data_IF_727843208729
#
_entry.id   IF_727843208729
#
_cell.length_a   1.000
_cell.length_b   1.000
_cell.length_c   1.000
_cell.angle_alpha   90.00
_cell.angle_beta   90.00
_cell.angle_gamma   90.00
#
_symmetry.space_group_name_H-M   'P 1'
#
loop_
_entity.id
_entity.type
_entity.pdbx_description
1 polymer ?
#
# COMPACT_ATOMS: atom_id res chain seq x y z
N UNK A 1 -7.28 -17.97 9.68
CA UNK A 1 -8.05 -16.47 8.60
C UNK A 1 -6.65 -17.01 7.76
N UNK A 2 -5.34 -16.67 8.03
CA UNK A 2 -4.16 -16.68 7.86
C UNK A 2 -3.80 -18.24 6.64
N UNK A 3 -4.17 -19.51 7.38
CA UNK A 3 -3.79 -20.43 6.35
C UNK A 3 -4.62 -20.23 5.06
N UNK A 4 -5.87 -20.02 5.42
CA UNK A 4 -6.48 -19.56 3.85
C UNK A 4 -6.20 -18.45 2.97
N UNK A 5 -5.35 -17.72 3.31
CA UNK A 5 -5.02 -16.26 2.93
C UNK A 5 -3.85 -17.04 2.40
N UNK A 6 -2.38 -17.85 2.69
CA UNK A 6 -1.76 -18.19 2.10
C UNK A 6 -2.03 -19.46 1.22
N UNK A 7 -3.25 -20.05 0.82
CA UNK A 7 -3.73 -21.26 0.28
C UNK A 7 -4.20 -20.20 -0.93
N UNK A 8 -4.67 -19.03 -0.89
CA UNK A 8 -5.79 -18.27 -1.62
C UNK A 8 -4.04 -17.40 -2.84
N UNK A 9 -3.07 -17.20 -1.87
CA UNK A 9 -2.07 -16.59 -2.57
C UNK A 9 -1.36 -17.78 -3.22
N UNK A 10 -1.45 -18.52 -3.28
CA UNK A 10 -0.51 -19.59 -3.86
C UNK A 10 -1.58 -19.79 -5.45
N UNK A 11 -2.52 -19.51 -5.76
CA UNK A 11 -3.40 -19.95 -6.38
C UNK A 11 -3.74 -18.23 -7.24
N UNK A 12 -2.85 -17.30 -6.56
CA UNK A 12 -2.70 -16.11 -7.93
C UNK A 12 -1.38 -16.02 -8.34
N UNK A 13 -0.70 -16.25 -9.54
CA UNK A 13 0.68 -16.60 -9.66
C UNK A 13 0.62 -14.72 -10.27
N UNK A 14 -0.15 -13.76 -9.87
CA UNK A 14 0.10 -12.81 -11.08
C UNK A 14 0.64 -11.80 -9.19
N UNK A 15 0.72 -12.61 -8.38
CA UNK A 15 0.92 -11.46 -7.06
C UNK A 15 2.62 -11.83 -7.11
N UNK A 16 3.04 -13.03 -7.38
CA UNK A 16 4.70 -12.89 -7.58
C UNK A 16 4.96 -11.79 -8.47
N UNK A 17 4.21 -11.63 -9.77
CA UNK A 17 4.49 -10.31 -10.43
C UNK A 17 4.87 -8.76 -9.71
N UNK A 18 3.97 -9.05 -8.54
CA UNK A 18 3.75 -7.59 -7.97
C UNK A 18 5.34 -7.57 -7.32
N UNK A 19 5.28 -8.86 -6.31
CA UNK A 19 6.73 -8.98 -5.90
C UNK A 19 7.99 -9.03 -6.49
N UNK A 20 8.32 -9.38 -7.73
CA UNK A 20 8.81 -9.22 -8.58
C UNK A 20 9.40 -7.80 -9.29
N UNK A 21 8.19 -6.62 -9.32
CA UNK A 21 8.11 -5.66 -9.71
C UNK A 21 9.12 -4.63 -8.52
N UNK A 22 8.63 -5.19 -7.37
CA UNK A 22 9.32 -4.64 -5.84
C UNK A 22 10.59 -4.75 -5.95
N UNK A 23 11.46 -6.24 -6.16
CA UNK A 23 12.65 -6.62 -6.36
C UNK A 23 13.27 -6.04 -6.87
N UNK A 24 12.93 -5.60 -8.36
CA UNK A 24 13.33 -5.38 -9.87
C UNK A 24 13.18 -3.99 -9.18
N UNK A 25 12.53 -2.91 -8.56
CA UNK A 25 12.76 -1.61 -8.18
C UNK A 25 14.09 -1.74 -7.11
N UNK A 26 13.88 -2.88 -5.85
CA UNK A 26 14.89 -2.04 -5.14
C UNK A 26 15.93 -2.53 -5.46
N UNK A 27 16.46 -3.41 -6.47
CA UNK A 27 17.67 -3.90 -7.12
C UNK A 27 18.34 -2.51 -7.86
N UNK A 28 17.34 -1.93 -8.79
CA UNK A 28 17.33 -0.78 -9.42
C UNK A 28 17.91 0.36 -8.52
N UNK A 29 17.37 0.57 -7.27
CA UNK A 29 17.97 1.48 -6.30
C UNK A 29 19.07 1.42 -5.52
N UNK A 30 19.64 0.15 -4.97
CA UNK A 30 20.44 -0.66 -4.41
C UNK A 30 21.91 -0.38 -5.70
N UNK A 31 21.46 -0.83 -6.82
CA UNK A 31 22.69 -0.50 -7.88
C UNK A 31 23.08 1.44 -8.13
N UNK A 32 22.02 2.07 -7.99
CA UNK A 32 22.61 3.38 -8.29
C UNK A 32 23.44 4.00 -7.03
N UNK A 33 23.04 3.12 -6.31
CA UNK A 33 23.90 3.86 -4.57
C UNK A 33 25.35 3.37 -4.68
N UNK A 34 25.51 2.13 -5.48
CA UNK A 34 26.83 1.30 -5.31
C UNK A 34 27.64 2.07 -6.74
N UNK A 35 26.48 2.42 -7.92
CA UNK A 35 27.80 2.98 -9.31
C UNK A 35 27.56 4.48 -8.38
N UNK A 36 27.02 5.08 -6.69
CA UNK A 36 27.37 6.96 -7.26
C UNK A 36 27.49 6.95 -5.80
N UNK A 37 28.46 6.23 -4.81
CA UNK A 37 28.43 6.11 -3.17
C UNK A 37 28.34 7.81 -2.98
N UNK A 38 29.04 8.70 -3.18
CA UNK A 38 29.01 9.95 -2.98
C UNK A 38 27.63 10.45 -2.48
N UNK A 39 26.87 10.04 -3.60
CA UNK A 39 25.03 10.36 -3.41
C UNK A 39 24.37 9.39 -3.14
N UNK A 40 24.65 8.34 -2.36
CA UNK A 40 24.11 7.33 -1.55
C UNK A 40 22.63 7.61 -0.57
N UNK A 41 23.01 8.36 -0.02
CA UNK A 41 22.26 9.42 1.09
C UNK A 41 20.96 9.72 -0.08
N UNK A 42 21.01 10.86 -1.07
CA UNK A 42 20.18 11.05 -2.32
C UNK A 42 19.42 9.66 -2.87
N UNK A 43 19.90 8.84 -3.40
CA UNK A 43 19.62 7.90 -4.05
C UNK A 43 18.64 7.11 -3.19
N UNK A 44 19.23 7.19 -1.85
CA UNK A 44 18.13 6.15 -0.93
C UNK A 44 16.76 7.14 -0.25
N UNK A 45 16.60 8.24 -0.23
CA UNK A 45 15.62 9.21 0.35
C UNK A 45 14.81 9.02 -1.24
N UNK A 46 15.23 9.73 -2.05
CA UNK A 46 14.48 9.55 -3.46
C UNK A 46 14.04 7.92 -4.12
N UNK A 47 14.91 7.17 -3.47
CA UNK A 47 14.32 6.06 -3.72
C UNK A 47 12.62 5.30 -3.07
N UNK A 48 12.70 6.12 -1.76
CA UNK A 48 11.71 5.95 -0.79
C UNK A 48 10.69 7.07 -1.27
N UNK A 49 10.99 8.05 -1.84
CA UNK A 49 9.70 8.74 -1.84
C UNK A 49 8.96 8.12 -3.33
N UNK A 50 9.84 7.99 -4.39
CA UNK A 50 9.50 6.95 -5.23
C UNK A 50 8.20 6.17 -5.31
N UNK A 51 9.01 5.07 -4.13
CA UNK A 51 8.29 3.96 -3.63
C UNK A 51 6.96 4.11 -3.47
N UNK A 52 6.78 5.58 -2.41
CA UNK A 52 5.76 5.58 -1.92
C UNK A 52 4.71 6.42 -2.34
N UNK A 53 5.46 6.79 -3.72
CA UNK A 53 4.54 7.24 -5.05
C UNK A 53 4.01 5.99 -5.96
N UNK A 54 4.53 4.81 -5.46
CA UNK A 54 3.95 3.93 -6.37
C UNK A 54 3.46 2.80 -5.37
N UNK A 55 3.34 2.56 -4.46
CA UNK A 55 2.46 1.96 -3.19
C UNK A 55 1.04 2.00 -3.21
N UNK A 56 0.22 3.12 -3.56
CA UNK A 56 -1.04 3.24 -3.98
C UNK A 56 -1.34 2.02 -5.49
N UNK A 57 -0.41 2.06 -6.18
CA UNK A 57 -0.76 1.29 -7.48
C UNK A 57 -0.10 -0.43 -6.95
N UNK A 58 1.18 -0.52 -6.70
CA UNK A 58 1.10 -1.95 -6.00
C UNK A 58 -0.21 -2.43 -5.26
N UNK A 59 -0.65 -1.68 -4.11
CA UNK A 59 -1.81 -2.45 -3.61
C UNK A 59 -2.80 -2.27 -4.34
N UNK A 60 -3.08 -1.62 -5.45
CA UNK A 60 -4.06 -1.48 -6.40
C UNK A 60 -4.08 -3.09 -6.92
N UNK A 61 -3.23 -3.10 -7.55
CA UNK A 61 -2.34 -4.51 -7.92
C UNK A 61 -3.04 -5.87 -7.38
N UNK A 62 -2.25 -5.57 -6.18
CA UNK A 62 -2.70 -6.95 -4.82
C UNK A 62 -4.67 -6.92 -5.11
N UNK A 63 -4.99 -6.16 -4.79
CA UNK A 63 -6.66 -6.00 -4.80
C UNK A 63 -7.25 -6.31 -6.01
N UNK A 64 -6.61 -5.60 -7.12
CA UNK A 64 -7.88 -6.27 -8.35
C UNK A 64 -7.17 -7.99 -8.49
N UNK A 65 -5.74 -7.98 -8.25
CA UNK A 65 -5.72 -9.64 -8.55
C UNK A 65 -6.17 -10.79 -7.44
N UNK A 66 -6.71 -9.89 -6.63
CA UNK A 66 -7.49 -10.90 -5.48
C UNK A 66 -9.25 -10.99 -5.54
N UNK A 67 -9.37 -9.26 -6.78
CA UNK A 67 -11.08 -9.59 -6.42
C UNK A 67 -11.03 -10.44 -7.70
N UNK A 68 -10.54 -9.97 -9.08
CA UNK A 68 -10.77 -11.35 -10.06
C UNK A 68 -10.58 -12.21 -9.80
N UNK A 69 -9.56 -13.13 -8.61
CA UNK A 69 -9.73 -14.28 -8.34
C UNK A 69 -11.49 -14.81 -7.11
N UNK A 70 -11.92 -13.65 -6.13
CA UNK A 70 -13.07 -13.12 -5.94
C UNK A 70 -14.49 -13.44 -6.72
N UNK A 71 -13.95 -12.84 -8.01
CA UNK A 71 -15.32 -12.54 -9.00
C UNK A 71 -15.44 -13.56 -9.77
N UNK A 72 -15.04 -14.98 -9.50
CA UNK A 72 -15.09 -16.47 -10.15
C UNK A 72 -16.46 -16.53 -9.64
N UNK A 73 -17.43 -16.61 -9.95
CA UNK A 73 -19.02 -16.89 -9.93
C UNK A 73 -19.30 -16.98 -8.65
N UNK A 74 -19.05 -18.48 -8.34
CA UNK A 74 -19.30 -19.52 -7.51
C UNK A 74 -19.22 -18.40 -5.67
N UNK A 75 -17.67 -17.61 -5.89
CA UNK A 75 -17.19 -16.97 -4.89
C UNK A 75 -18.05 -15.75 -4.10
N UNK A 76 -17.89 -15.16 -5.14
CA UNK A 76 -18.56 -13.74 -4.85
C UNK A 76 -20.60 -13.73 -4.76
N UNK A 77 -21.04 -14.23 -5.20
CA UNK A 77 -22.49 -14.43 -4.90
C UNK A 77 -22.84 -15.01 -3.60
N UNK A 78 -22.06 -15.69 -3.21
CA UNK A 78 -22.24 -16.21 -1.66
C UNK A 78 -22.03 -14.85 -0.76
N UNK A 79 -20.81 -14.45 -1.21
CA UNK A 79 -20.81 -13.00 -0.38
C UNK A 79 -22.15 -12.19 -0.15
N UNK A 80 -22.54 -11.64 -1.69
CA UNK A 80 -23.53 -10.68 -1.81
C UNK A 80 -24.81 -11.23 -0.77
N UNK A 81 -24.84 -12.55 -1.29
CA UNK A 81 -26.42 -13.19 -0.40
C UNK A 81 -26.13 -12.85 1.03
N UNK A 82 -25.15 -13.17 1.93
CA UNK A 82 -24.96 -12.91 3.27
C UNK A 82 -25.52 -11.79 3.80
N UNK A 83 -26.23 -11.91 4.96
CA UNK A 83 -27.24 -10.96 5.68
C UNK A 83 -25.54 -10.24 6.40
N UNK A 84 -24.75 -10.19 6.42
CA UNK A 84 -23.40 -9.31 6.58
C UNK A 84 -22.18 -9.98 5.73
N UNK A 85 -21.71 -8.87 5.49
CA UNK A 85 -20.44 -8.82 4.89
C UNK A 85 -19.32 -8.46 5.25
N UNK A 86 -19.08 -7.90 6.86
CA UNK A 86 -17.86 -7.46 7.23
C UNK A 86 -16.85 -7.99 7.11
N UNK A 87 -17.50 -9.54 7.41
CA UNK A 87 -16.40 -10.51 7.99
C UNK A 87 -15.36 -10.85 6.88
N UNK A 88 -16.13 -10.84 5.26
CA UNK A 88 -15.53 -11.59 4.08
C UNK A 88 -14.56 -9.92 3.68
N UNK A 89 -15.12 -8.67 3.93
CA UNK A 89 -14.31 -7.69 3.76
C UNK A 89 -13.07 -7.93 4.62
N UNK A 90 -12.93 -7.94 5.94
CA UNK A 90 -11.86 -7.87 6.67
C UNK A 90 -10.93 -8.39 6.55
N UNK A 91 -11.43 -9.82 5.21
CA UNK A 91 -10.35 -11.32 5.58
C UNK A 91 -9.99 -10.53 3.92
N UNK A 92 -10.70 -9.58 3.44
CA UNK A 92 -10.00 -9.08 2.01
C UNK A 92 -8.67 -8.33 2.25
N UNK A 93 -9.49 -7.28 3.18
CA UNK A 93 -8.38 -6.28 3.65
C UNK A 93 -7.57 -6.47 3.68
N UNK A 94 -7.73 -7.81 5.07
CA UNK A 94 -6.63 -8.02 5.65
C UNK A 94 -4.84 -8.84 4.88
N UNK A 95 -6.08 -9.71 3.96
CA UNK A 95 -5.37 -10.17 3.13
C UNK A 95 -4.40 -9.70 2.16
N UNK A 96 -5.39 -8.43 1.37
CA UNK A 96 -3.85 -7.29 0.51
C UNK A 96 -2.93 -6.70 1.44
N UNK A 97 -3.41 -6.25 2.78
CA UNK A 97 -2.45 -5.53 3.41
C UNK A 97 -1.29 -6.93 4.04
N UNK A 98 -1.49 -7.83 4.43
CA UNK A 98 -0.36 -9.01 4.67
C UNK A 98 0.62 -9.33 3.41
N UNK A 99 -0.51 -9.30 2.03
CA UNK A 99 1.02 -9.40 0.43
C UNK A 99 1.63 -8.39 1.01
N UNK A 100 1.03 -6.83 0.72
CA UNK A 100 1.96 -5.89 0.87
C UNK A 100 2.68 -5.71 1.94
N UNK A 101 2.96 -6.20 3.41
CA UNK A 101 3.37 -6.27 4.23
C UNK A 101 4.55 -6.76 3.83
N UNK A 102 4.50 -7.95 3.90
CA UNK A 102 5.39 -9.15 2.92
C UNK A 102 6.60 -8.51 2.15
N UNK A 103 5.73 -7.89 0.51
CA UNK A 103 6.45 -7.28 -0.11
C UNK A 103 7.44 -6.20 0.43
N UNK A 104 6.90 -5.09 1.23
CA UNK A 104 7.99 -4.40 1.96
C UNK A 104 9.04 -4.70 2.77
N UNK A 105 8.61 -6.09 3.56
CA UNK A 105 9.92 -6.66 3.95
C UNK A 105 11.03 -7.04 3.03
N UNK A 106 10.51 -8.06 1.98
CA UNK A 106 11.55 -8.09 1.61
C UNK A 106 12.53 -7.29 0.37
N UNK A 107 11.47 -6.01 0.04
CA UNK A 107 12.18 -4.81 -0.21
C UNK A 107 12.97 -4.02 0.96
N UNK A 108 12.85 -3.88 2.58
CA UNK A 108 13.79 -3.57 3.32
C UNK A 108 14.94 -4.45 3.58
N UNK A 109 14.88 -5.58 3.35
CA UNK A 109 15.54 -7.10 3.38
C UNK A 109 16.53 -6.67 2.31
N UNK A 110 16.25 -6.44 0.99
CA UNK A 110 17.07 -6.19 -0.19
C UNK A 110 17.99 -5.29 0.19
N UNK A 111 18.21 -3.98 0.97
CA UNK A 111 18.07 -3.03 1.07
C UNK A 111 19.08 -3.35 2.17
N UNK A 112 18.82 -3.94 3.16
CA UNK A 112 19.57 -4.25 4.49
C UNK A 112 21.20 -5.24 3.88
N UNK A 113 20.72 -6.02 3.42
CA UNK A 113 21.77 -6.87 2.89
C UNK A 113 22.74 -6.30 1.63
N UNK A 114 22.80 -5.37 1.09
CA UNK A 114 23.21 -4.65 -0.25
C UNK A 114 23.34 -3.11 -0.01
N UNK A 115 22.68 -2.70 0.83
CA UNK A 115 23.65 -0.90 1.57
C UNK A 115 24.18 -1.28 2.98
N UNK A 116 24.93 0.24 3.36
CA UNK A 116 25.28 -0.04 4.34
C UNK A 116 24.57 1.31 5.54
N UNK A 117 23.71 1.41 4.86
CA UNK A 117 22.44 1.50 5.72
C UNK A 117 22.35 0.93 7.55
N UNK A 118 22.50 2.13 8.42
CA UNK A 118 22.22 1.37 9.76
C UNK A 118 20.79 0.74 9.97
N UNK A 119 20.81 -0.39 10.54
CA UNK A 119 19.46 -0.98 11.02
C UNK A 119 18.06 -0.01 11.56
N UNK A 120 18.50 0.75 11.86
CA UNK A 120 17.76 1.59 12.88
C UNK A 120 17.00 2.65 11.63
N UNK A 121 17.45 3.06 10.44
CA UNK A 121 17.00 3.28 9.52
C UNK A 121 16.06 2.50 8.47
N UNK A 122 16.34 0.88 8.54
CA UNK A 122 15.44 0.24 7.82
C UNK A 122 13.97 0.03 8.85
N UNK A 123 14.41 0.09 9.93
CA UNK A 123 13.08 -0.40 10.63
C UNK A 123 12.48 1.12 10.62
N UNK A 124 12.95 2.19 10.48
CA UNK A 124 12.32 3.24 10.25
C UNK A 124 11.11 3.40 8.62
N UNK A 125 11.96 2.95 7.79
CA UNK A 125 12.06 2.61 7.09
C UNK A 125 10.30 2.26 6.27
N UNK A 126 10.60 0.53 7.23
CA UNK A 126 9.61 -0.36 7.40
C UNK A 126 8.61 0.10 7.87
N UNK A 127 8.70 0.85 8.82
CA UNK A 127 7.52 1.04 9.57
C UNK A 127 6.71 2.17 9.38
N UNK A 128 7.54 2.97 8.69
CA UNK A 128 6.69 4.06 7.85
C UNK A 128 6.19 3.89 6.37
N UNK A 129 6.74 3.38 5.97
CA UNK A 129 5.83 2.95 4.29
C UNK A 129 4.76 2.04 4.97
N UNK A 130 5.05 0.84 6.27
CA UNK A 130 3.92 -0.26 5.97
C UNK A 130 2.53 0.60 6.83
N UNK A 131 2.90 1.89 7.91
CA UNK A 131 1.36 2.63 8.02
C UNK A 131 0.77 3.36 6.91
N UNK A 132 1.68 3.54 6.02
CA UNK A 132 1.44 4.70 4.71
C UNK A 132 1.00 3.62 3.85
N UNK A 133 1.20 2.73 3.89
CA UNK A 133 0.54 1.70 2.79
C UNK A 133 -0.69 1.39 3.61
N UNK A 134 -1.53 1.58 4.78
CA UNK A 134 -2.35 0.98 5.13
C UNK A 134 -3.77 1.96 4.73
N UNK A 135 -3.43 3.00 4.92
CA UNK A 135 -4.25 4.27 4.56
C UNK A 135 -4.88 4.28 2.71
N UNK A 136 -4.19 3.45 1.85
CA UNK A 136 -4.59 3.53 0.16
C UNK A 136 -5.56 1.66 0.19
N UNK A 137 -5.40 1.09 1.34
CA UNK A 137 -6.27 -0.42 1.60
C UNK A 137 -7.94 -0.17 1.26
N UNK A 138 -8.58 0.97 1.95
CA UNK A 138 -9.70 1.00 2.11
C UNK A 138 -10.59 2.00 0.68
N UNK A 139 -9.44 3.00 -0.06
CA UNK A 139 -9.48 3.75 -0.90
C UNK A 139 -9.72 2.95 -2.03
N UNK A 140 -8.98 1.98 -2.44
CA UNK A 140 -8.41 1.22 -3.57
C UNK A 140 -9.94 0.00 -3.66
N UNK A 141 -10.05 -0.52 -2.22
CA UNK A 141 -10.81 -1.67 -2.10
C UNK A 141 -12.72 -0.95 -2.15
N UNK A 142 -12.92 0.24 -1.92
CA UNK A 142 -14.29 0.56 -1.86
C UNK A 142 -14.65 0.97 -3.73
N UNK A 143 -13.20 1.15 -4.67
CA UNK A 143 -14.02 1.24 -5.55
C UNK A 143 -13.78 -0.13 -6.38
N UNK A 144 -12.88 -0.86 -6.02
CA UNK A 144 -12.62 -2.91 -6.72
C UNK A 144 -13.83 -3.61 -6.30
N UNK A 145 -14.30 -2.89 -4.80
CA UNK A 145 -15.94 -3.72 -4.46
C UNK A 145 -16.96 -3.41 -4.78
N UNK A 146 -16.98 -2.10 -5.48
CA UNK A 146 -18.36 -1.44 -5.80
C UNK A 146 -18.42 -1.52 -7.30
N UNK A 147 -17.23 -0.86 -8.04
CA UNK A 147 -17.35 -1.59 -9.46
C UNK A 147 -17.13 -2.35 -10.44
N UNK A 148 -15.28 -2.56 -10.01
CA UNK A 148 -14.93 -3.62 -10.63
C UNK A 148 -13.25 -4.06 -10.08
N UNK A 149 -12.96 -5.11 -10.44
CA UNK A 149 -11.05 -5.05 -10.46
C UNK A 149 -10.90 -4.32 -11.12
N UNK A 150 -10.92 -4.01 -12.47
CA UNK A 150 -10.30 -2.54 -13.45
C UNK A 150 -10.64 -0.96 -12.73
N UNK A 151 -11.89 -0.89 -12.17
CA UNK A 151 -11.54 0.50 -11.43
C UNK A 151 -10.47 0.39 -9.91
N UNK A 152 -10.18 -0.50 -9.12
CA UNK A 152 -9.13 -0.61 -8.32
C UNK A 152 -7.88 0.04 -8.89
N UNK A 153 -7.31 -0.78 -9.77
CA UNK A 153 -6.20 -0.50 -11.02
C UNK A 153 -6.55 0.88 -11.29
N UNK A 154 -7.28 1.42 -11.85
CA UNK A 154 -7.50 2.63 -12.73
C UNK A 154 -7.42 3.94 -11.46
N UNK A 155 -7.84 3.68 -10.38
CA UNK A 155 -7.71 4.41 -9.46
C UNK A 155 -6.15 4.55 -8.52
N UNK A 156 -5.62 2.99 -8.50
CA UNK A 156 -4.28 3.05 -8.08
C UNK A 156 -3.09 3.95 -9.46
N UNK A 157 -3.57 3.74 -10.71
CA UNK A 157 -2.82 4.72 -11.53
C UNK A 157 -3.03 5.80 -11.38
N UNK A 158 -4.17 6.66 -11.23
CA UNK A 158 -4.54 7.99 -11.08
C UNK A 158 -4.14 8.59 -9.71
N UNK A 159 -3.75 7.89 -9.26
CA UNK A 159 -3.15 8.06 -7.40
C UNK A 159 -1.55 8.53 -7.61
N UNK A 160 -0.70 7.88 -8.91
CA UNK A 160 0.97 8.33 -8.99
C UNK A 160 0.69 9.64 -9.48
N UNK A 161 0.46 10.49 -10.25
CA UNK A 161 0.12 11.32 -10.36
C UNK A 161 0.34 12.52 -9.24
N UNK A 162 -1.02 11.84 -8.52
CA UNK A 162 -1.66 12.49 -7.45
C UNK A 162 -0.60 12.84 -6.69
N UNK A 163 0.19 11.69 -5.99
CA UNK A 163 1.04 11.98 -5.06
C UNK A 163 2.38 12.32 -5.42
N UNK A 164 2.86 11.72 -6.42
CA UNK A 164 4.30 13.21 -7.24
C UNK A 164 4.08 14.78 -7.16
N UNK A 165 2.78 14.77 -7.65
CA UNK A 165 2.27 16.74 -7.91
C UNK A 165 2.40 16.77 -6.36
N UNK A 166 2.05 16.43 -5.47
CA UNK A 166 1.64 16.95 -3.74
C UNK A 166 3.03 16.38 -3.21
N UNK A 167 3.75 15.62 -3.28
CA UNK A 167 4.78 15.50 -2.94
C UNK A 167 6.04 16.56 -3.31
N UNK A 168 6.10 16.78 -4.93
CA UNK A 168 7.00 18.04 -5.51
C UNK A 168 6.30 19.39 -5.12
N UNK A 169 5.69 19.42 -5.57
CA UNK A 169 4.56 20.74 -5.40
C UNK A 169 4.51 21.86 -4.32
N UNK A 170 4.03 20.89 -3.19
CA UNK A 170 3.10 21.37 -2.10
C UNK A 170 4.16 21.15 -0.96
N UNK A 171 5.61 21.31 -1.21
CA UNK A 171 6.47 21.14 -0.32
C UNK A 171 6.65 22.46 0.74
N UNK A 172 5.71 23.71 0.39
CA UNK A 172 5.67 24.18 1.30
C UNK A 172 4.44 25.15 1.90
N UNK A 173 3.54 24.66 1.52
CA UNK A 173 1.84 25.01 1.82
C UNK A 173 1.17 24.31 3.30
N UNK A 174 0.99 24.65 4.64
CA UNK A 174 1.15 24.14 5.63
C UNK A 174 -0.56 23.77 5.28
N UNK A 175 -1.72 23.65 4.57
CA UNK A 175 -2.84 23.05 4.86
C UNK A 175 -2.68 21.36 4.44
N UNK A 176 -2.08 21.34 2.96
CA UNK A 176 -1.19 19.92 2.48
C UNK A 176 -0.61 19.09 3.72
N UNK A 177 0.40 19.68 4.85
CA UNK A 177 0.45 18.56 5.96
C UNK A 177 -0.35 18.27 6.54
N UNK A 178 -1.99 18.29 6.95
CA UNK A 178 -2.92 17.82 7.28
C UNK A 178 -3.53 16.63 6.55
N UNK A 179 -3.20 16.78 5.58
CA UNK A 179 -3.76 15.36 4.80
C UNK A 179 -3.02 14.04 4.72
N UNK A 180 -3.56 12.97 5.59
CA UNK A 180 -2.91 11.45 5.24
C UNK A 180 -2.10 10.88 4.56
N UNK A 181 -2.99 11.20 3.01
CA UNK A 181 -2.80 10.87 2.07
C UNK A 181 -1.36 11.06 1.15
N UNK A 182 -1.15 12.79 2.09
CA UNK A 182 0.52 13.69 1.34
C UNK A 182 1.61 13.50 2.54
N UNK A 183 1.12 13.16 3.85
CA UNK A 183 2.19 13.04 4.58
C UNK A 183 3.65 12.38 4.28
N UNK A 184 3.24 11.02 3.30
CA UNK A 184 3.42 9.60 3.08
C UNK A 184 5.03 10.47 2.12
N UNK A 185 5.42 11.73 1.68
CA UNK A 185 6.69 12.20 0.86
C UNK A 185 7.14 12.93 1.60
N UNK A 186 6.82 13.24 3.02
CA UNK A 186 7.81 13.99 3.71
C UNK A 186 8.41 12.87 5.13
N UNK A 187 8.57 11.62 5.06
CA UNK A 187 8.51 10.21 5.89
C UNK A 187 9.94 10.56 6.42
N UNK A 188 11.02 11.27 5.35
CA UNK A 188 12.54 12.03 6.36
C UNK A 188 12.52 13.07 6.60
N UNK A 189 11.49 13.79 6.48
CA UNK A 189 11.65 15.06 7.11
C UNK A 189 11.03 15.17 8.64
N UNK A 190 10.35 14.07 8.90
CA UNK A 190 9.46 13.60 10.28
C UNK A 190 10.30 13.57 11.15
N UNK A 191 10.48 14.48 12.37
CA UNK A 191 11.00 14.05 13.18
C UNK A 191 10.72 12.65 14.27
N UNK A 192 11.73 11.98 14.86
CA UNK A 192 11.00 10.89 15.38
C UNK A 192 10.24 11.33 16.16
N UNK A 193 10.21 12.08 17.29
CA UNK A 193 8.87 13.01 18.28
C UNK A 193 7.62 13.31 17.45
N UNK A 194 7.61 12.79 16.16
CA UNK A 194 6.36 13.35 15.42
C UNK A 194 5.74 12.19 14.79
N UNK A 195 6.64 11.17 14.70
CA UNK A 195 6.38 9.79 13.87
C UNK A 195 4.91 9.01 14.55
N UNK A 196 4.95 9.11 16.15
CA UNK A 196 3.57 8.43 16.75
C UNK A 196 2.54 9.02 16.56
N UNK A 197 2.32 10.68 16.46
CA UNK A 197 1.26 11.11 16.39
C UNK A 197 1.03 10.96 14.79
N UNK A 198 1.69 10.88 13.22
CA UNK A 198 1.52 10.31 12.41
C UNK A 198 0.46 9.35 12.51
N UNK A 199 1.28 8.23 13.12
CA UNK A 199 0.83 6.84 12.88
C UNK A 199 -0.75 7.05 13.42
N UNK A 200 -0.83 7.12 14.76
CA UNK A 200 -2.08 7.64 15.21
C UNK A 200 -3.32 8.22 14.20
N UNK A 201 -2.66 9.20 13.62
CA UNK A 201 -3.73 10.27 12.40
C UNK A 201 -3.72 8.96 11.57
N UNK A 202 -2.92 8.39 10.76
CA UNK A 202 -3.00 7.14 9.88
C UNK A 202 -4.15 6.62 10.59
N UNK A 203 -4.00 5.72 11.52
CA UNK A 203 -5.02 4.43 11.95
C UNK A 203 -5.99 5.04 11.97
N UNK A 204 -6.33 6.42 12.62
CA UNK A 204 -7.81 6.90 12.56
C UNK A 204 -8.52 6.81 11.63
N UNK A 205 -7.37 7.51 10.47
CA UNK A 205 -8.20 7.43 9.05
C UNK A 205 -8.04 6.84 8.36
N UNK A 206 -7.64 5.32 8.26
CA UNK A 206 -7.76 4.46 7.89
C UNK A 206 -8.76 3.70 8.58
N UNK A 207 -9.21 3.75 9.72
CA UNK A 207 -10.64 3.05 10.45
C UNK A 207 -11.60 3.47 9.99
N UNK A 208 -11.59 4.98 9.72
CA UNK A 208 -12.74 5.94 9.66
C UNK A 208 -13.72 5.44 8.05
N UNK A 209 -12.31 5.25 7.07
CA UNK A 209 -12.17 5.12 5.66
C UNK A 209 -12.69 3.38 6.02
N UNK A 210 -12.42 2.59 6.64
CA UNK A 210 -12.49 1.40 6.86
C UNK A 210 -14.59 0.65 6.91
N UNK A 211 -14.47 1.59 7.76
CA UNK A 211 -16.31 1.80 8.45
C UNK A 211 -16.56 2.04 7.62
N UNK A 212 -16.83 3.73 6.43
CA UNK A 212 -17.30 4.00 5.63
C UNK A 212 -17.42 2.58 4.63
N UNK A 213 -16.50 1.97 4.07
CA UNK A 213 -16.57 0.78 3.05
C UNK A 213 -17.03 0.01 3.80
N UNK A 214 -17.14 -0.88 4.73
CA UNK A 214 -18.75 -1.67 5.39
C UNK A 214 -19.34 -1.16 5.17
N UNK A 215 -19.42 0.14 5.42
CA UNK A 215 -20.81 0.47 5.72
C UNK A 215 -21.91 0.67 4.40
N UNK A 216 -20.92 0.82 2.91
CA UNK A 216 -21.25 0.84 2.08
C UNK A 216 -21.52 0.29 1.46
N UNK A 217 -20.64 -1.35 1.45
CA UNK A 217 -20.05 -2.81 0.84
C UNK A 217 -21.67 -3.23 1.95
N UNK A 218 -21.67 -3.64 2.95
CA UNK A 218 -23.50 -4.36 3.78
C UNK A 218 -24.19 -3.73 3.09
N UNK A 219 -24.63 -1.89 2.93
CA UNK A 219 -25.95 -1.50 1.82
C UNK A 219 -25.98 -1.73 0.27
N UNK A 220 -24.85 -2.28 -0.62
CA UNK A 220 -24.95 -2.41 -1.76
C UNK A 220 -25.56 -3.39 -1.68
N UNK A 221 -26.69 -3.36 -3.41
CA UNK A 221 -27.43 -4.23 -3.69
C UNK A 221 -27.31 -4.78 -4.97
N UNK A 222 -26.15 -4.56 -5.31
CA UNK A 222 -24.75 -5.58 -6.39
C UNK A 222 -25.25 -5.30 -7.44
N UNK A 223 -25.70 -3.83 -8.10
CA UNK A 223 -26.07 -3.64 -9.49
C UNK A 223 -25.32 -2.67 -9.95
#
# INVERSE_FOLDING_TARGET
MLKVTFLKIKHQPFLLGVLTLVIGYGLLIVWKMRSSPDNSDIWFKNGLVYLNCLTPFLISLIIAIQRKFEDQRPNFYSVLSSPSRTKWLLAFSLGAYTIWLMNLLTFSLLFWIFTKVPFSEYVNLWVSEAFLGMIWVPIIEYFGIIHSYLASIVVGVMTIPFTIYYGTTQLGIDLWKMIPWVYSIKIYLIPKSQLIWMILVILICTLLEQLLVNWCFNNWTGR
#
